data_IF_288368422945
#
_entry.id   IF_288368422945
#
_cell.length_a   1.000
_cell.length_b   1.000
_cell.length_c   1.000
_cell.angle_alpha   90.00
_cell.angle_beta   90.00
_cell.angle_gamma   90.00
#
_symmetry.space_group_name_H-M   'P 1'
#
loop_
_entity.id
_entity.type
_entity.pdbx_description
1 polymer ?
#
# COMPACT_ATOMS: atom_id res chain seq x y z
N UNK A 1 -3.01 6.99 -29.06
CA UNK A 1 -4.17 5.88 -28.46
C UNK A 1 -5.30 6.74 -28.06
N UNK A 2 -6.32 5.98 -28.04
CA UNK A 2 -7.64 6.74 -27.49
C UNK A 2 -7.24 7.40 -26.22
N UNK A 3 -8.06 8.50 -25.38
CA UNK A 3 -7.92 9.45 -24.92
C UNK A 3 -8.30 9.35 -23.84
N UNK A 4 -8.22 9.57 -22.18
CA UNK A 4 -9.22 9.83 -21.02
C UNK A 4 -9.75 11.08 -20.77
N UNK A 5 -10.81 10.99 -20.88
CA UNK A 5 -11.65 12.45 -20.07
C UNK A 5 -11.34 12.69 -19.10
N UNK A 6 -11.42 14.10 -18.48
CA UNK A 6 -11.12 14.88 -17.44
C UNK A 6 -12.07 15.48 -16.85
N UNK A 7 -12.37 15.54 -15.93
CA UNK A 7 -13.46 16.38 -15.24
C UNK A 7 -12.94 17.29 -13.71
N UNK A 8 -12.25 18.62 -13.89
CA UNK A 8 -12.07 19.02 -12.80
C UNK A 8 -12.89 19.57 -11.55
N UNK A 9 -12.34 19.38 -10.61
CA UNK A 9 -13.39 19.57 -8.94
C UNK A 9 -12.29 20.22 -7.88
N UNK A 10 -13.01 21.50 -7.12
CA UNK A 10 -12.67 21.90 -6.49
C UNK A 10 -11.58 21.21 -5.80
N UNK A 11 -10.16 21.92 -5.13
CA UNK A 11 -9.08 20.78 -4.73
C UNK A 11 -9.52 20.72 -2.92
N UNK A 12 -9.26 19.21 -3.19
CA UNK A 12 -9.46 19.15 -1.19
C UNK A 12 -7.67 17.93 -1.14
N UNK A 13 -7.43 18.66 0.24
CA UNK A 13 -6.15 18.03 0.86
C UNK A 13 -6.38 17.13 1.17
N UNK A 14 -7.68 16.91 1.98
CA UNK A 14 -8.11 15.71 2.72
C UNK A 14 -9.02 15.00 1.50
N UNK A 15 -8.56 13.33 1.44
CA UNK A 15 -9.25 12.40 0.35
C UNK A 15 -10.49 12.34 1.03
N UNK A 16 -10.93 12.54 2.50
CA UNK A 16 -12.37 11.83 3.03
C UNK A 16 -13.15 12.99 2.40
N UNK A 17 -13.30 14.06 2.25
CA UNK A 17 -14.48 14.81 1.46
C UNK A 17 -14.69 14.01 0.31
N UNK A 18 -14.15 13.31 -0.64
CA UNK A 18 -14.56 13.21 -1.63
C UNK A 18 -14.98 11.30 -1.44
N UNK A 19 -14.01 10.60 -0.14
CA UNK A 19 -14.25 9.10 -0.28
C UNK A 19 -15.40 8.79 0.46
N UNK A 20 -16.07 10.18 0.98
CA UNK A 20 -17.45 9.47 1.89
C UNK A 20 -18.36 9.47 1.18
N UNK A 21 -18.25 10.23 -0.19
CA UNK A 21 -19.83 9.65 -0.91
C UNK A 21 -19.79 8.48 -1.51
N UNK A 22 -18.69 7.66 -1.27
CA UNK A 22 -18.52 6.39 -2.44
C UNK A 22 -17.79 5.21 -1.38
N UNK A 23 -17.70 5.66 -0.19
CA UNK A 23 -16.60 4.38 0.73
C UNK A 23 -17.99 3.48 1.24
N UNK A 24 -18.98 3.25 0.98
CA UNK A 24 -20.16 2.66 0.72
C UNK A 24 -20.49 1.49 -0.55
N UNK A 25 -20.23 2.42 -1.43
CA UNK A 25 -19.92 1.55 -3.13
C UNK A 25 -19.60 0.50 -3.27
N UNK A 26 -19.87 -0.62 -3.96
CA UNK A 26 -18.96 -1.73 -4.48
C UNK A 26 -17.98 -1.63 -4.48
N UNK A 27 -16.21 -2.16 -4.15
CA UNK A 27 -15.28 -2.22 -4.28
C UNK A 27 -14.53 -0.85 -4.13
N UNK A 28 -15.13 0.49 -3.39
CA UNK A 28 -15.07 1.27 -3.06
C UNK A 28 -13.47 0.96 -2.05
N UNK A 29 -12.02 1.90 -3.00
CA UNK A 29 -11.04 2.26 -2.49
C UNK A 29 -10.41 3.78 -2.63
N UNK A 30 -9.61 3.85 -1.57
CA UNK A 30 -8.62 4.81 -1.49
C UNK A 30 -7.69 4.46 -1.15
N UNK A 31 -6.21 4.95 -1.77
CA UNK A 31 -4.64 5.01 -1.41
C UNK A 31 -4.52 6.12 -1.27
N UNK A 32 -4.23 6.64 0.01
CA UNK A 32 -4.28 7.68 0.48
C UNK A 32 -2.57 8.05 1.00
N UNK A 33 -2.26 9.26 0.71
CA UNK A 33 -1.04 9.60 0.97
C UNK A 33 -0.91 10.45 2.55
N UNK A 34 -1.83 10.61 3.33
CA UNK A 34 -1.95 11.26 4.63
C UNK A 34 -2.40 12.84 4.84
N UNK A 35 -2.54 13.14 3.64
CA UNK A 35 -2.64 14.60 3.28
C UNK A 35 -4.39 15.16 4.08
N UNK A 36 -4.33 15.96 5.00
CA UNK A 36 -3.05 17.31 5.00
C UNK A 36 -2.02 17.78 5.63
N UNK A 37 -2.03 16.28 6.99
CA UNK A 37 -0.86 16.20 7.51
C UNK A 37 0.38 15.79 7.42
N UNK A 38 0.34 14.58 6.60
CA UNK A 38 1.54 14.41 6.17
C UNK A 38 2.01 15.03 5.17
N UNK A 39 3.74 15.43 5.24
CA UNK A 39 4.35 16.47 4.58
C UNK A 39 4.63 15.78 3.10
N UNK A 40 4.36 14.15 2.92
CA UNK A 40 5.35 13.07 2.10
C UNK A 40 3.92 12.64 1.42
N UNK A 41 4.20 12.04 -0.18
CA UNK A 41 3.13 11.59 -1.09
C UNK A 41 2.50 13.33 -1.95
N UNK A 42 2.39 12.69 -2.83
CA UNK A 42 2.14 13.49 -4.01
C UNK A 42 0.37 13.60 -4.59
N UNK A 43 0.07 12.59 -4.65
CA UNK A 43 -1.50 12.10 -5.05
C UNK A 43 -2.39 11.21 -3.72
N UNK A 44 -3.56 11.63 -3.79
CA UNK A 44 -4.45 10.53 -3.22
C UNK A 44 -5.15 10.07 -4.37
N UNK A 45 -6.03 9.04 -4.49
CA UNK A 45 -6.26 8.18 -5.53
C UNK A 45 -7.68 7.29 -4.61
N UNK A 46 -8.70 7.62 -5.45
CA UNK A 46 -10.08 6.84 -5.24
C UNK A 46 -10.66 6.34 -6.39
N UNK A 47 -11.51 5.21 -6.03
CA UNK A 47 -12.38 4.87 -7.09
C UNK A 47 -13.44 3.61 -6.60
N UNK A 48 -14.93 3.50 -7.28
CA UNK A 48 -15.63 2.24 -6.72
C UNK A 48 -15.88 1.84 -8.08
N UNK A 49 -17.22 1.02 -7.97
CA UNK A 49 -17.87 0.13 -9.09
C UNK A 49 -16.62 -0.07 -10.35
N UNK A 50 -15.88 -1.48 -9.94
CA UNK A 50 -15.12 -1.73 -10.97
C UNK A 50 -16.07 -2.42 -11.79
N UNK A 51 -15.56 -2.43 -13.40
CA UNK A 51 -16.22 -3.11 -14.50
C UNK A 51 -15.50 -4.66 -14.27
N UNK A 52 -14.87 -5.33 -13.73
CA UNK A 52 -14.74 -6.36 -13.18
C UNK A 52 -14.37 -7.10 -11.46
N UNK A 53 -14.71 -7.52 -10.64
CA UNK A 53 -13.84 -7.76 -9.26
C UNK A 53 -13.11 -9.06 -9.62
N UNK A 54 -11.87 -9.33 -8.87
CA UNK A 54 -11.05 -10.37 -9.89
C UNK A 54 -10.28 -11.08 -8.03
N UNK A 55 -11.51 -12.58 -7.89
CA UNK A 55 -10.85 -13.06 -6.96
C UNK A 55 -9.78 -13.77 -7.07
N UNK A 56 -8.40 -14.52 -6.41
CA UNK A 56 -7.68 -15.40 -6.52
C UNK A 56 -8.48 -17.14 -6.66
N UNK A 57 -8.51 -17.91 -7.19
CA UNK A 57 -9.25 -18.60 -7.57
C UNK A 57 -9.00 -20.24 -6.73
N UNK A 58 -9.70 -21.11 -6.21
CA UNK A 58 -9.53 -22.38 -5.27
C UNK A 58 -8.47 -23.04 -6.86
N UNK A 59 -7.07 -23.18 -6.33
CA UNK A 59 -6.39 -24.38 -6.77
C UNK A 59 -5.91 -23.69 -8.27
N UNK A 60 -5.95 -22.50 -8.02
CA UNK A 60 -5.37 -22.09 -9.18
C UNK A 60 -4.05 -21.10 -8.88
N UNK A 61 -3.21 -21.66 -9.78
CA UNK A 61 -1.63 -21.64 -9.55
C UNK A 61 -1.48 -19.86 -9.36
N UNK A 62 -0.19 -19.07 -8.77
CA UNK A 62 -0.22 -17.99 -8.35
C UNK A 62 0.40 -17.51 -10.21
N UNK A 63 0.88 -18.04 -11.08
CA UNK A 63 1.80 -17.80 -12.20
C UNK A 63 0.32 -17.53 -13.37
N UNK A 64 -0.75 -18.02 -13.54
CA UNK A 64 -2.02 -18.35 -13.54
C UNK A 64 -2.94 -17.32 -13.40
N UNK A 65 -3.00 -17.22 -11.88
CA UNK A 65 -3.75 -15.74 -11.25
C UNK A 65 -3.28 -14.12 -11.90
N UNK A 66 -1.80 -14.05 -11.68
CA UNK A 66 -0.96 -13.34 -12.38
C UNK A 66 -1.34 -12.71 -13.82
N UNK A 67 -1.31 -14.14 -14.63
CA UNK A 67 -1.66 -13.94 -16.64
C UNK A 67 -3.06 -13.84 -16.34
N UNK A 68 -4.26 -14.26 -15.80
CA UNK A 68 -5.42 -13.79 -15.47
C UNK A 68 -5.61 -12.19 -15.19
N UNK A 69 -4.67 -11.72 -14.32
CA UNK A 69 -4.52 -10.12 -13.77
C UNK A 69 -3.95 -9.15 -14.84
N UNK A 70 -3.45 -9.61 -15.69
CA UNK A 70 -3.05 -9.42 -16.88
C UNK A 70 -3.45 -9.16 -18.00
N UNK A 71 -4.60 -9.94 -18.47
CA UNK A 71 -5.60 -10.01 -19.34
C UNK A 71 -6.48 -9.16 -18.95
N UNK A 72 -7.09 -9.43 -18.01
CA UNK A 72 -8.11 -8.20 -17.57
C UNK A 72 -7.57 -6.82 -17.59
N UNK A 73 -6.63 -6.82 -17.47
CA UNK A 73 -6.14 -5.38 -17.38
C UNK A 73 -6.02 -5.21 -18.90
N UNK A 74 -5.36 -5.76 -19.89
CA UNK A 74 -5.19 -5.61 -21.56
C UNK A 74 -6.60 -5.27 -21.94
N UNK A 75 -8.03 -6.14 -21.30
CA UNK A 75 -8.84 -6.00 -21.65
C UNK A 75 -9.72 -4.53 -21.53
N UNK A 76 -9.06 -3.92 -20.56
CA UNK A 76 -9.62 -2.59 -20.25
C UNK A 76 -9.25 -1.83 -21.50
N UNK A 77 -8.11 -1.60 -22.08
CA UNK A 77 -7.22 -1.60 -22.95
C UNK A 77 -6.57 -0.25 -22.51
N UNK A 78 -5.48 0.31 -24.12
CA UNK A 78 -4.49 1.49 -23.78
C UNK A 78 -5.51 2.64 -24.11
N UNK A 79 -4.78 3.70 -23.09
CA UNK A 79 -5.00 4.55 -23.13
C UNK A 79 -4.28 5.59 -22.86
N UNK A 80 -4.56 6.94 -23.32
CA UNK A 80 -3.22 8.13 -22.87
C UNK A 80 -4.21 8.95 -21.95
N UNK A 81 -3.57 9.33 -21.14
CA UNK A 81 -3.54 11.14 -20.33
C UNK A 81 -3.84 12.12 -21.66
N UNK A 82 -4.54 12.83 -21.14
CA UNK A 82 -4.63 14.29 -22.21
C UNK A 82 -3.17 14.43 -21.66
N UNK A 83 -3.15 16.15 -23.22
CA UNK A 83 -1.63 16.15 -23.13
C UNK A 83 -0.95 17.19 -21.64
N UNK A 84 0.37 17.24 -21.40
CA UNK A 84 0.36 17.86 -19.72
C UNK A 84 -0.39 17.09 -18.83
N UNK A 85 -1.01 16.18 -18.81
CA UNK A 85 -1.49 16.05 -17.59
C UNK A 85 -0.59 14.59 -17.23
N UNK A 86 0.24 14.79 -15.76
CA UNK A 86 1.04 13.96 -15.25
C UNK A 86 0.29 13.13 -14.07
N UNK A 87 -1.38 13.18 -14.48
CA UNK A 87 -1.71 11.94 -13.26
C UNK A 87 -0.91 10.72 -13.50
N UNK A 88 -0.88 9.81 -12.22
CA UNK A 88 -0.24 8.73 -11.79
C UNK A 88 -1.35 7.62 -12.51
N UNK A 89 -2.78 8.16 -12.59
CA UNK A 89 -3.65 6.16 -12.77
C UNK A 89 -4.83 7.11 -14.15
N UNK A 90 -4.70 6.05 -15.06
CA UNK A 90 -5.46 6.18 -15.66
C UNK A 90 -6.65 5.50 -15.94
N UNK A 91 -6.86 4.42 -15.11
CA UNK A 91 -7.86 3.22 -15.04
C UNK A 91 -7.03 1.92 -15.01
N UNK A 92 -7.29 0.95 -14.64
CA UNK A 92 -6.52 -0.44 -13.99
C UNK A 92 -7.09 -1.19 -13.24
N UNK A 93 -6.04 -1.92 -12.24
CA UNK A 93 -6.53 -2.96 -11.27
C UNK A 93 -6.16 -2.16 -9.95
N UNK A 94 -6.79 -1.78 -8.82
CA UNK A 94 -6.33 -1.81 -7.40
C UNK A 94 -6.98 -2.63 -6.64
N UNK A 95 -6.43 -3.15 -5.39
CA UNK A 95 -7.10 -4.31 -4.47
C UNK A 95 -5.72 -4.53 -3.46
N UNK A 96 -5.91 -6.11 -3.49
CA UNK A 96 -4.67 -6.48 -2.63
C UNK A 96 -4.58 -7.93 -2.80
N UNK A 97 -2.74 -7.90 -2.46
CA UNK A 97 -3.08 -9.64 -2.43
C UNK A 97 -2.26 -9.94 -0.95
N UNK A 98 -2.22 -10.71 -0.33
CA UNK A 98 -2.51 -11.43 1.09
C UNK A 98 -1.01 -11.85 0.95
N UNK A 99 -0.51 -12.03 2.42
CA UNK A 99 0.90 -12.92 2.28
C UNK A 99 0.77 -13.71 1.87
N UNK A 100 0.06 -14.94 2.15
CA UNK A 100 -0.44 -16.09 1.47
C UNK A 100 -0.55 -16.59 0.50
N UNK A 101 -0.58 -15.06 -0.61
CA UNK A 101 -0.75 -15.25 -2.08
C UNK A 101 0.83 -15.90 -2.64
N UNK A 102 1.58 -16.02 -1.88
CA UNK A 102 3.26 -15.99 -2.08
C UNK A 102 3.14 -17.45 -2.04
N UNK A 103 2.27 -18.12 -1.21
CA UNK A 103 2.39 -19.71 -0.78
C UNK A 103 1.93 -20.61 -2.62
N UNK A 104 1.47 -19.73 -3.12
CA UNK A 104 1.14 -20.10 -4.50
C UNK A 104 2.17 -19.80 -5.64
N UNK A 105 3.51 -19.25 -5.30
CA UNK A 105 4.44 -18.67 -6.17
C UNK A 105 6.09 -19.71 -5.50
N UNK A 106 5.92 -19.78 -4.50
CA UNK A 106 6.90 -20.70 -3.35
C UNK A 106 6.32 -21.81 -2.70
N UNK A 107 6.85 -23.10 -2.87
CA UNK A 107 6.64 -23.99 -1.40
C UNK A 107 7.03 -23.76 -0.27
N UNK A 108 5.40 -23.68 0.64
CA UNK A 108 6.06 -23.55 1.83
C UNK A 108 5.45 -24.42 2.55
N UNK A 109 5.29 -24.97 4.16
CA UNK A 109 4.62 -25.87 4.39
C UNK A 109 3.55 -25.20 5.19
N UNK A 110 2.05 -25.97 5.24
CA UNK A 110 0.98 -25.89 5.14
C UNK A 110 1.08 -26.04 7.41
N UNK A 111 0.98 -25.33 7.95
CA UNK A 111 0.66 -25.14 9.53
C UNK A 111 -0.21 -24.47 10.22
N UNK A 112 -0.41 -23.44 9.87
CA UNK A 112 -0.94 -22.20 10.48
C UNK A 112 -2.34 -22.70 9.72
N UNK A 113 -3.07 -22.19 10.75
CA UNK A 113 -5.00 -22.11 10.81
C UNK A 113 -5.34 -21.14 9.49
N UNK A 114 -5.92 -21.06 8.74
CA UNK A 114 -6.08 -19.98 8.02
C UNK A 114 -8.10 -19.76 8.78
N UNK A 115 -7.72 -18.65 9.58
CA UNK A 115 -8.99 -18.15 10.44
C UNK A 115 -9.45 -17.05 10.00
N UNK A 116 -9.09 -16.64 8.95
CA UNK A 116 -9.67 -15.14 8.45
C UNK A 116 -10.29 -15.26 7.04
N UNK A 117 -9.84 -16.40 6.35
CA UNK A 117 -10.83 -17.01 5.35
C UNK A 117 -10.85 -15.73 4.27
N UNK A 118 -9.78 -14.91 4.46
CA UNK A 118 -9.76 -13.90 3.35
C UNK A 118 -8.95 -14.46 2.60
N UNK A 119 -9.73 -13.81 0.85
CA UNK A 119 -9.13 -14.06 -0.44
C UNK A 119 -7.16 -13.82 -0.46
N UNK A 120 -6.99 -15.02 -0.77
CA UNK A 120 -5.43 -14.46 -1.35
C UNK A 120 -5.23 -13.52 -2.03
N UNK A 121 -5.83 -13.32 -2.97
CA UNK A 121 -5.73 -11.81 -3.87
C UNK A 121 -7.35 -11.42 -4.52
N UNK A 122 -7.41 -9.99 -4.12
CA UNK A 122 -9.13 -9.28 -4.70
C UNK A 122 -8.71 -7.81 -5.37
N UNK A 123 -8.92 -7.82 -6.60
CA UNK A 123 -8.75 -7.00 -7.29
C UNK A 123 -9.90 -6.19 -8.04
N UNK A 124 -10.49 -5.21 -7.98
CA UNK A 124 -11.07 -4.33 -8.79
C UNK A 124 -10.57 -3.98 -9.80
N UNK A 125 -11.25 -4.38 -11.26
CA UNK A 125 -10.79 -3.62 -12.52
C UNK A 125 -11.46 -1.81 -12.75
N UNK A 126 -10.48 -0.81 -12.32
CA UNK A 126 -11.52 0.46 -12.38
C UNK A 126 -11.23 1.04 -13.38
N UNK A 127 -12.37 1.76 -14.63
CA UNK A 127 -12.09 2.36 -15.36
C UNK A 127 -12.41 3.78 -15.10
N UNK A 128 -12.48 4.58 -13.70
CA UNK A 128 -12.14 5.83 -13.65
C UNK A 128 -11.41 5.65 -12.00
N UNK A 129 -10.64 6.95 -11.81
CA UNK A 129 -10.45 7.51 -10.30
C UNK A 129 -10.67 8.85 -10.52
N UNK A 130 -10.83 9.16 -9.20
CA UNK A 130 -10.88 10.72 -8.71
C UNK A 130 -9.06 10.64 -8.42
N UNK A 131 -8.34 11.95 -8.88
CA UNK A 131 -6.86 11.89 -7.74
C UNK A 131 -6.61 13.36 -8.22
N UNK A 132 -6.06 13.93 -6.31
CA UNK A 132 -5.96 14.97 -6.00
C UNK A 132 -4.34 14.49 -5.83
N UNK A 133 -4.25 15.96 -6.82
CA UNK A 133 -2.56 15.94 -6.90
C UNK A 133 -2.04 17.83 -5.83
N UNK A 134 -1.76 17.08 -4.79
CA UNK A 134 -1.88 17.59 -3.62
C UNK A 134 -0.20 19.08 -4.37
N UNK A 135 0.66 18.68 -5.42
CA UNK A 135 1.51 19.70 -5.47
C UNK A 135 1.44 20.57 -6.35
N UNK A 136 0.19 20.33 -7.49
CA UNK A 136 -0.27 20.91 -8.46
C UNK A 136 -1.75 21.52 -7.55
N UNK A 137 -2.27 21.15 -6.58
CA UNK A 137 -3.13 22.00 -5.87
C UNK A 137 -4.74 21.42 -6.79
N UNK A 138 -4.26 20.22 -7.28
CA UNK A 138 -5.92 20.35 -8.29
C UNK A 138 -6.98 18.73 -7.57
N UNK A 139 -7.70 18.62 -7.83
CA UNK A 139 -8.70 17.50 -7.87
C UNK A 139 -9.19 17.03 -9.12
N UNK A 140 -9.24 16.08 -9.53
CA UNK A 140 -9.39 15.26 -11.12
C UNK A 140 -10.59 14.19 -11.15
N UNK A 141 -11.77 13.76 -11.48
CA UNK A 141 -12.37 12.64 -11.94
C UNK A 141 -11.46 12.48 -13.36
N UNK A 142 -10.82 11.37 -13.65
CA UNK A 142 -10.34 10.90 -15.06
C UNK A 142 -11.09 9.50 -14.99
N UNK A 143 -11.03 9.79 -16.27
CA UNK A 143 -12.25 8.55 -17.34
C UNK A 143 -11.68 7.94 -18.33
N UNK A 144 -11.28 6.78 -17.98
CA UNK A 144 -11.05 5.68 -19.28
C UNK A 144 -12.37 5.40 -20.61
N UNK A 145 -11.85 5.75 -21.70
CA UNK A 145 -12.63 5.52 -22.52
C UNK A 145 -13.42 4.07 -22.85
N UNK A 146 -13.33 3.30 -21.75
CA UNK A 146 -13.79 2.03 -21.83
C UNK A 146 -14.91 2.21 -21.07
N UNK A 147 -15.19 3.53 -20.08
CA UNK A 147 -16.17 3.61 -19.30
C UNK A 147 -17.44 4.12 -20.02
N UNK A 148 -18.78 3.73 -19.89
CA UNK A 148 -20.16 4.42 -20.33
C UNK A 148 -19.93 5.67 -19.89
N UNK A 149 -20.61 6.69 -21.14
CA UNK A 149 -20.83 7.81 -21.22
C UNK A 149 -21.72 8.52 -20.19
N UNK A 150 -23.14 7.23 -19.61
CA UNK A 150 -23.91 7.96 -18.73
C UNK A 150 -23.48 7.50 -17.28
N UNK A 151 -22.75 6.48 -16.78
CA UNK A 151 -21.69 6.20 -16.15
C UNK A 151 -20.58 7.49 -15.61
N UNK A 152 -20.14 7.99 -16.60
CA UNK A 152 -19.55 9.31 -16.53
C UNK A 152 -20.14 10.47 -15.77
N UNK A 153 -21.14 10.46 -16.60
CA UNK A 153 -22.05 11.50 -16.47
C UNK A 153 -22.28 11.53 -14.49
N UNK A 154 -22.62 10.30 -14.26
CA UNK A 154 -23.58 10.11 -13.01
C UNK A 154 -22.27 10.15 -12.03
N UNK A 155 -21.22 10.25 -12.57
CA UNK A 155 -19.99 10.24 -11.73
C UNK A 155 -19.75 11.95 -11.17
N UNK A 156 -19.78 12.71 -12.45
CA UNK A 156 -19.68 14.15 -12.37
C UNK A 156 -20.47 14.94 -11.57
N UNK A 157 -22.23 14.05 -11.78
CA UNK A 157 -22.93 14.65 -10.93
C UNK A 157 -22.86 14.30 -9.21
N UNK A 158 -22.37 13.00 -9.08
CA UNK A 158 -21.90 12.43 -7.63
C UNK A 158 -21.55 13.17 -6.69
N UNK A 159 -20.19 13.62 -7.87
CA UNK A 159 -18.73 14.58 -6.77
C UNK A 159 -19.19 16.06 -7.08
N UNK A 160 -19.78 16.84 -7.68
CA UNK A 160 -20.35 18.03 -7.96
C UNK A 160 -21.52 18.43 -7.01
N UNK A 161 -22.52 17.31 -6.82
CA UNK A 161 -23.75 17.60 -6.10
C UNK A 161 -23.01 17.80 -4.09
N UNK A 162 -24.06 18.77 -3.73
CA UNK A 162 -23.89 19.05 -2.31
C UNK A 162 -24.04 17.26 -1.68
N UNK A 163 -22.88 16.97 -0.62
CA UNK A 163 -23.00 15.67 0.21
C UNK A 163 -22.91 16.11 1.48
N UNK A 164 -24.43 15.97 2.50
CA UNK A 164 -24.29 16.11 3.77
C UNK A 164 -22.92 14.77 4.14
N UNK A 165 -22.13 15.20 5.03
CA UNK A 165 -21.84 14.12 5.91
C UNK A 165 -22.41 13.38 6.78
N UNK A 166 -22.25 12.24 6.52
CA UNK A 166 -22.93 11.06 7.31
C UNK A 166 -21.80 10.88 8.88
N UNK A 167 -22.26 11.38 9.90
CA UNK A 167 -21.66 11.19 11.22
C UNK A 167 -21.77 9.28 11.49
N UNK A 168 -21.17 8.24 11.07
CA UNK A 168 -20.93 7.43 11.18
C UNK A 168 -20.26 7.11 12.40
N UNK A 169 -20.01 5.96 13.65
CA UNK A 169 -19.44 5.98 14.56
C UNK A 169 -18.97 4.56 14.66
N UNK A 170 -17.35 4.89 15.62
CA UNK A 170 -17.02 2.94 15.65
C UNK A 170 -16.49 3.12 16.51
N UNK A 171 -16.10 1.71 17.07
CA UNK A 171 -16.13 1.65 18.65
C UNK A 171 -15.80 0.39 19.35
N UNK A 172 -14.23 0.12 19.29
CA UNK A 172 -13.55 -1.19 19.77
C UNK A 172 -14.38 -1.35 21.24
N UNK A 173 -15.52 -2.95 21.52
CA UNK A 173 -16.07 -3.19 22.40
C UNK A 173 -14.83 -3.97 23.44
N UNK A 174 -14.15 -3.91 23.20
CA UNK A 174 -12.79 -4.62 24.28
C UNK A 174 -11.45 -4.08 23.50
N UNK A 175 -10.35 -4.18 24.88
CA UNK A 175 -8.91 -4.19 24.24
C UNK A 175 -8.54 -4.96 23.50
N UNK A 176 -7.43 -4.97 22.80
CA UNK A 176 -6.49 -5.32 21.53
C UNK A 176 -6.02 -7.08 22.69
N UNK A 177 -6.04 -7.77 22.20
CA UNK A 177 -5.69 -9.14 22.56
C UNK A 177 -4.73 -9.97 21.88
N UNK A 178 -3.56 -10.44 22.56
CA UNK A 178 -2.45 -11.36 21.22
C UNK A 178 -3.00 -12.51 21.21
N UNK A 179 -2.91 -12.63 19.71
CA UNK A 179 -2.92 -14.35 19.65
C UNK A 179 -1.96 -15.44 20.02
N UNK A 180 -1.02 -14.79 20.64
CA UNK A 180 0.36 -15.46 21.04
C UNK A 180 0.37 -14.83 22.21
N UNK A 181 0.60 -15.75 23.31
CA UNK A 181 0.86 -15.46 24.81
C UNK A 181 2.28 -14.96 24.94
N UNK A 182 2.78 -14.37 25.98
CA UNK A 182 4.32 -13.77 26.22
C UNK A 182 4.88 -14.93 26.32
N UNK A 183 4.52 -15.75 26.88
CA UNK A 183 5.38 -17.36 26.99
C UNK A 183 5.86 -17.79 25.80
N UNK A 184 4.88 -18.09 25.02
CA UNK A 184 4.42 -19.03 23.82
C UNK A 184 5.53 -18.10 22.62
N UNK A 185 5.40 -16.67 22.99
CA UNK A 185 6.14 -16.14 21.77
C UNK A 185 7.55 -15.72 22.55
N UNK A 186 8.01 -16.01 23.74
CA UNK A 186 9.32 -15.80 23.96
C UNK A 186 10.14 -17.66 23.09
N UNK A 187 9.33 -18.70 23.57
CA UNK A 187 9.82 -19.68 23.15
C UNK A 187 9.93 -19.81 21.73
N UNK A 188 9.23 -19.44 21.03
CA UNK A 188 9.13 -19.24 19.46
C UNK A 188 10.35 -18.51 19.56
N UNK A 189 10.60 -17.19 20.29
CA UNK A 189 11.87 -16.25 19.82
C UNK A 189 13.26 -16.82 20.34
N UNK A 190 13.40 -17.79 21.35
CA UNK A 190 14.64 -18.09 21.57
C UNK A 190 14.96 -19.50 20.68
N UNK A 191 14.13 -19.86 19.62
CA UNK A 191 14.15 -21.29 19.01
C UNK A 191 14.08 -20.51 17.48
N UNK A 192 13.67 -19.05 17.56
CA UNK A 192 14.61 -18.74 15.98
C UNK A 192 16.05 -18.23 16.47
N UNK A 193 16.29 -17.23 17.50
CA UNK A 193 17.98 -17.07 18.12
C UNK A 193 18.69 -18.73 17.57
N UNK A 194 17.94 -19.47 18.30
CA UNK A 194 19.01 -21.29 18.02
C UNK A 194 19.44 -21.44 16.44
N UNK A 195 18.28 -20.89 15.74
CA UNK A 195 17.97 -21.52 14.34
C UNK A 195 18.82 -20.16 13.65
N UNK A 196 19.23 -18.94 13.75
CA UNK A 196 20.36 -17.97 13.34
C UNK A 196 21.87 -18.26 14.02
N UNK A 197 22.03 -18.74 15.33
CA UNK A 197 23.21 -19.33 15.64
C UNK A 197 23.42 -20.32 14.96
N UNK A 198 22.81 -21.31 14.56
CA UNK A 198 22.99 -22.44 13.68
C UNK A 198 22.97 -22.37 12.34
N UNK A 199 23.32 -21.20 11.88
CA UNK A 199 23.53 -20.71 10.32
C UNK A 199 22.32 -20.99 9.71
N UNK A 200 20.84 -21.46 10.19
CA UNK A 200 19.98 -21.87 9.11
C UNK A 200 19.63 -20.98 8.69
N UNK A 201 19.42 -19.21 8.92
CA UNK A 201 19.18 -18.20 8.60
C UNK A 201 19.74 -17.00 9.24
N UNK A 202 19.95 -16.12 8.44
CA UNK A 202 20.63 -14.67 9.11
C UNK A 202 19.43 -13.83 9.25
N UNK A 203 18.07 -13.63 9.51
CA UNK A 203 16.97 -13.37 10.08
C UNK A 203 15.63 -13.66 9.90
N UNK A 204 14.96 -13.40 11.29
CA UNK A 204 14.13 -13.93 10.73
C UNK A 204 12.98 -12.73 10.87
N UNK A 205 11.58 -12.46 10.48
CA UNK A 205 10.50 -11.67 10.98
C UNK A 205 9.55 -12.25 11.26
N UNK A 206 9.56 -12.62 13.08
CA UNK A 206 8.52 -13.13 13.55
C UNK A 206 7.07 -11.90 13.62
N UNK A 207 5.93 -12.37 13.71
CA UNK A 207 5.05 -11.31 13.78
C UNK A 207 3.73 -12.15 14.24
N UNK A 208 3.34 -11.20 15.30
CA UNK A 208 1.75 -11.38 15.85
C UNK A 208 0.57 -11.03 15.45
N UNK A 209 -0.64 -11.09 15.88
CA UNK A 209 -1.69 -10.86 15.33
C UNK A 209 -2.39 -10.42 17.08
N UNK A 210 -2.84 -8.89 16.82
CA UNK A 210 -3.75 -9.24 18.26
C UNK A 210 -5.01 -8.18 17.76
N UNK A 211 -5.98 -9.02 18.50
CA UNK A 211 -7.15 -8.61 17.73
C UNK A 211 -8.34 -8.29 18.81
N UNK A 212 -9.51 -7.48 18.87
CA UNK A 212 -10.55 -6.88 19.47
C UNK A 212 -11.77 -7.44 18.62
N UNK A 213 -12.99 -7.24 19.59
CA UNK A 213 -13.85 -7.13 19.46
C UNK A 213 -14.05 -5.70 19.17
N UNK A 214 -14.81 -5.05 17.50
CA UNK A 214 -15.26 -4.17 17.25
C UNK A 214 -16.97 -3.70 16.87
N UNK A 215 -17.36 -2.60 16.81
CA UNK A 215 -18.57 -2.57 16.11
C UNK A 215 -18.86 -0.86 15.76
N UNK A 216 -19.47 -0.73 14.52
CA UNK A 216 -19.68 0.50 14.00
C UNK A 216 -19.05 0.40 12.58
N UNK A 217 -18.91 1.77 11.84
CA UNK A 217 -18.38 1.61 10.60
C UNK A 217 -16.96 1.69 10.32
N UNK A 218 -16.78 0.84 9.23
CA UNK A 218 -14.78 0.65 9.44
C UNK A 218 -14.35 2.16 9.02
N UNK A 219 -15.33 3.11 7.97
CA UNK A 219 -14.73 3.64 7.15
C UNK A 219 -14.53 5.34 8.81
N UNK A 220 -15.53 4.95 9.83
CA UNK A 220 -15.31 5.87 10.77
C UNK A 220 -13.99 5.62 11.66
N UNK A 221 -13.70 4.27 11.94
CA UNK A 221 -12.27 3.99 12.34
C UNK A 221 -11.19 4.21 11.27
N UNK A 222 -11.05 4.41 10.57
CA UNK A 222 -10.23 4.37 9.56
C UNK A 222 -9.84 6.17 9.44
N UNK A 223 -10.84 6.95 9.35
CA UNK A 223 -10.38 8.21 9.68
C UNK A 223 -9.82 8.48 11.23
N UNK A 224 -10.17 8.12 12.15
CA UNK A 224 -9.64 8.41 12.95
C UNK A 224 -8.33 7.58 13.26
N UNK A 225 -7.42 6.25 12.75
CA UNK A 225 -6.23 6.18 12.75
C UNK A 225 -5.83 7.02 11.74
N UNK A 226 -5.93 7.64 10.76
CA UNK A 226 -5.45 8.80 10.15
C UNK A 226 -5.41 10.18 10.89
N UNK A 227 -6.75 10.38 11.51
CA UNK A 227 -6.13 11.60 12.16
C UNK A 227 -4.85 11.26 13.41
N UNK A 228 -4.38 10.00 13.93
CA UNK A 228 -3.71 9.83 14.78
C UNK A 228 -2.30 9.52 14.22
N UNK A 229 -2.24 8.92 13.15
CA UNK A 229 -1.23 8.31 12.64
C UNK A 229 -1.23 8.28 11.11
N UNK A 230 -0.99 9.69 10.51
CA UNK A 230 -1.03 10.19 8.98
C UNK A 230 0.53 9.58 8.67
N UNK A 231 0.06 8.66 7.33
CA UNK A 231 1.13 8.05 7.12
C UNK A 231 1.14 8.06 5.22
N UNK A 232 2.62 7.93 4.35
CA UNK A 232 2.28 8.29 2.84
C UNK A 232 1.80 6.92 2.19
N UNK A 233 1.44 5.97 2.77
CA UNK A 233 1.07 4.81 1.70
C UNK A 233 -0.20 4.42 2.37
N UNK A 234 -0.94 4.97 3.05
CA UNK A 234 -1.81 4.58 3.50
C UNK A 234 -3.09 4.26 2.93
N UNK A 235 -4.26 3.22 2.99
CA UNK A 235 -5.11 3.26 2.53
C UNK A 235 -6.25 2.68 2.95
N UNK A 236 -7.41 2.54 2.35
CA UNK A 236 -9.27 1.97 3.15
C UNK A 236 -9.50 1.09 1.73
N UNK A 237 -9.69 0.01 1.78
CA UNK A 237 -10.60 -1.12 0.90
C UNK A 237 -11.51 -1.56 1.31
N UNK A 238 -12.89 -1.38 0.28
CA UNK A 238 -14.29 -1.87 1.29
C UNK A 238 -14.39 -3.87 0.83
N UNK A 239 -13.94 -4.20 1.48
CA UNK A 239 -14.59 -5.52 1.54
C UNK A 239 -15.67 -6.32 1.32
N UNK A 240 -16.21 -7.25 0.59
CA UNK A 240 -17.54 -8.22 0.76
C UNK A 240 -17.85 -7.90 1.97
N UNK A 241 -19.36 -7.65 2.46
CA UNK A 241 -20.00 -7.57 3.82
C UNK A 241 -19.71 -6.44 4.13
N UNK A 242 -19.53 -6.11 5.87
CA UNK A 242 -19.44 -5.16 6.30
C UNK A 242 -17.42 -5.15 6.35
N UNK A 243 -16.76 -5.75 6.13
CA UNK A 243 -15.22 -5.76 6.24
C UNK A 243 -14.73 -5.31 5.61
N UNK A 244 -13.49 -4.84 5.83
CA UNK A 244 -12.87 -3.58 5.26
C UNK A 244 -10.84 -3.68 5.81
N UNK A 245 -10.27 -3.80 4.58
CA UNK A 245 -8.74 -2.94 5.43
C UNK A 245 -8.42 -1.78 5.09
N UNK A 246 -7.75 -1.38 6.01
CA UNK A 246 -7.41 -0.01 6.82
C UNK A 246 -6.32 -0.43 6.62
N UNK A 247 -4.89 0.11 6.09
CA UNK A 247 -3.79 0.64 5.69
C UNK A 247 -3.46 1.76 6.46
N UNK A 248 -2.11 1.56 7.20
CA UNK A 248 -1.05 2.70 7.41
C UNK A 248 0.18 2.67 7.65
N UNK A 249 0.31 1.97 6.25
CA UNK A 249 1.80 1.49 5.73
C UNK A 249 2.42 2.84 5.62
N UNK A 250 4.12 2.64 6.36
CA UNK A 250 4.87 3.54 5.77
C UNK A 250 5.92 3.51 5.00
N UNK A 251 6.19 2.16 4.54
CA UNK A 251 7.30 1.68 3.77
C UNK A 251 6.31 1.07 2.14
N UNK A 252 7.30 1.27 1.17
CA UNK A 252 6.63 1.24 0.01
C UNK A 252 7.16 -0.25 -0.66
N UNK A 253 6.56 -1.08 -0.57
CA UNK A 253 6.83 -2.95 -1.65
C UNK A 253 7.72 -2.21 -3.03
N UNK A 254 6.93 -2.18 -3.67
CA UNK A 254 7.61 -2.00 -5.18
C UNK A 254 6.28 -0.81 -5.96
N UNK A 255 7.50 0.27 -6.70
CA UNK A 255 7.16 0.85 -7.30
C UNK A 255 7.58 0.64 -8.90
N UNK A 256 6.56 0.80 -10.13
CA UNK A 256 7.03 0.80 -11.51
C UNK A 256 6.67 1.63 -12.22
N UNK A 257 7.49 2.46 -12.78
CA UNK A 257 6.88 3.85 -13.87
C UNK A 257 7.62 3.67 -14.62
N UNK A 258 7.40 3.50 -16.36
CA UNK A 258 7.88 4.02 -17.84
C UNK A 258 9.54 2.31 -17.77
N UNK A 259 9.26 1.55 -17.20
CA UNK A 259 9.84 0.34 -16.80
C UNK A 259 10.81 0.27 -15.64
N UNK A 260 11.27 1.52 -15.13
CA UNK A 260 11.85 1.53 -14.28
C UNK A 260 11.04 0.71 -12.50
N UNK A 261 11.82 0.09 -11.89
CA UNK A 261 11.91 -0.02 -10.77
C UNK A 261 12.03 0.18 -9.49
N UNK A 262 11.49 0.71 -8.59
CA UNK A 262 12.42 0.85 -7.52
C UNK A 262 11.58 0.42 -6.18
N UNK A 263 12.55 -0.38 -5.29
CA UNK A 263 11.77 -0.35 -3.85
C UNK A 263 13.19 -0.07 -3.33
N UNK A 264 11.97 0.58 -1.59
CA UNK A 264 13.05 1.53 -0.43
C UNK A 264 12.98 0.62 0.42
N UNK A 265 13.96 -0.48 1.09
CA UNK A 265 13.82 -0.88 2.62
C UNK A 265 14.20 0.12 3.75
N UNK A 266 13.66 -0.02 4.37
CA UNK A 266 14.03 0.20 5.59
C UNK A 266 14.86 -0.46 6.58
N UNK A 267 15.48 -0.09 7.34
CA UNK A 267 16.63 -1.47 8.05
C UNK A 267 17.36 -0.12 8.85
N UNK A 268 16.65 -0.33 10.22
CA UNK A 268 17.34 0.66 11.43
C UNK A 268 16.19 2.12 11.78
N UNK A 269 15.82 2.23 12.60
CA UNK A 269 14.80 3.40 13.64
C UNK A 269 15.54 3.84 15.00
N UNK A 270 15.48 4.68 14.93
CA UNK A 270 15.08 5.24 16.26
C UNK A 270 14.11 6.64 16.69
N UNK A 271 13.64 6.87 17.84
CA UNK A 271 13.07 7.63 18.18
C UNK A 271 13.04 9.38 17.59
N UNK A 272 12.65 10.15 17.38
CA UNK A 272 12.68 11.68 17.29
C UNK A 272 13.00 11.96 18.64
N UNK A 273 13.63 12.83 18.86
CA UNK A 273 14.66 13.52 20.21
C UNK A 273 13.39 14.70 20.47
N UNK A 274 13.29 14.79 22.46
CA UNK A 274 12.59 15.46 22.79
C UNK A 274 13.38 17.11 22.31
N UNK A 275 14.63 17.68 22.18
CA UNK A 275 14.97 18.83 21.59
C UNK A 275 15.99 18.58 20.56
N UNK A 276 16.11 19.46 20.04
CA UNK A 276 17.21 19.12 18.50
C UNK A 276 18.85 18.84 18.60
N UNK A 277 19.63 18.99 20.04
CA UNK A 277 20.53 17.98 20.29
C UNK A 277 20.47 16.61 20.45
N UNK A 278 19.35 16.47 21.04
CA UNK A 278 19.05 15.03 21.23
C UNK A 278 18.54 14.26 20.09
N UNK A 279 17.70 14.66 19.44
CA UNK A 279 17.55 14.43 18.04
C UNK A 279 18.53 13.94 17.48
N UNK A 280 19.47 15.01 16.72
CA UNK A 280 20.68 15.37 16.44
C UNK A 280 21.40 14.22 16.25
N UNK A 281 21.69 13.49 17.68
CA UNK A 281 22.40 12.61 18.58
C UNK A 281 21.74 10.96 18.22
N UNK A 282 20.17 11.25 18.13
CA UNK A 282 19.98 9.87 17.90
C UNK A 282 19.98 9.62 16.35
N UNK A 283 20.27 10.83 15.47
CA UNK A 283 20.32 10.66 14.03
C UNK A 283 22.04 10.03 13.87
N UNK A 284 22.56 10.81 14.30
CA UNK A 284 24.02 10.30 13.93
C UNK A 284 24.19 9.28 14.89
N UNK A 285 23.69 8.59 15.80
CA UNK A 285 23.67 7.40 16.44
C UNK A 285 23.23 5.95 15.81
N UNK A 286 22.22 6.51 14.97
CA UNK A 286 21.61 5.87 13.75
C UNK A 286 22.54 5.14 12.73
N UNK A 287 22.93 6.30 12.52
CA UNK A 287 24.08 6.44 10.83
C UNK A 287 25.18 5.68 11.51
N UNK A 288 25.41 6.27 12.93
CA UNK A 288 27.14 5.40 13.27
C UNK A 288 26.43 3.80 13.39
N UNK A 289 25.63 3.54 13.61
CA UNK A 289 25.10 1.82 13.98
C UNK A 289 25.92 0.72 13.36
N UNK A 290 26.94 0.05 13.54
CA UNK A 290 27.24 -1.01 12.55
C UNK A 290 26.21 -1.93 12.15
N UNK A 291 25.29 -2.45 13.29
CA UNK A 291 24.55 -3.40 13.14
C UNK A 291 23.29 -2.99 12.40
N UNK A 292 22.36 -1.66 12.30
CA UNK A 292 21.94 -1.63 11.31
C UNK A 292 21.79 -1.09 10.07
N UNK A 293 23.47 -0.87 9.84
CA UNK A 293 23.90 -1.10 8.60
C UNK A 293 24.09 -1.62 7.87
N UNK A 294 24.87 -3.04 8.69
CA UNK A 294 24.96 -4.87 8.49
C UNK A 294 23.68 -5.23 8.05
N UNK A 295 22.50 -5.11 8.70
CA UNK A 295 21.04 -5.15 8.28
C UNK A 295 20.35 -4.97 7.42
N UNK A 296 20.63 -3.69 7.21
CA UNK A 296 20.12 -2.80 5.73
C UNK A 296 20.94 -3.38 4.55
N UNK A 297 22.27 -3.56 5.09
CA UNK A 297 23.46 -4.25 3.73
C UNK A 297 22.53 -5.15 3.43
N UNK A 298 22.23 -6.42 4.21
CA UNK A 298 21.90 -7.69 4.21
C UNK A 298 20.53 -7.41 3.13
N UNK A 299 19.28 -6.72 3.10
CA UNK A 299 18.46 -6.91 2.69
C UNK A 299 18.36 -5.73 1.74
N UNK A 300 19.09 -4.89 1.15
CA UNK A 300 19.79 -4.09 0.00
C UNK A 300 20.20 -5.60 -1.19
N UNK A 301 21.02 -5.96 -0.47
CA UNK A 301 21.72 -7.33 -1.52
C UNK A 301 20.45 -8.50 -2.06
N UNK A 302 19.60 -8.75 -0.93
CA UNK A 302 18.75 -9.20 -0.80
C UNK A 302 17.33 -9.07 -2.14
N UNK A 303 16.96 -7.53 -1.94
CA UNK A 303 16.28 -7.03 -3.38
C UNK A 303 17.39 -6.81 -4.23
N UNK A 304 18.83 -6.71 -4.51
CA UNK A 304 19.12 -6.62 -6.16
C UNK A 304 18.75 -8.18 -6.34
N UNK A 305 19.34 -9.07 -5.38
CA UNK A 305 18.72 -10.23 -6.53
C UNK A 305 17.25 -10.52 -7.13
N UNK A 306 16.20 -10.15 -5.88
CA UNK A 306 14.97 -9.82 -6.07
C UNK A 306 14.63 -9.51 -7.55
N UNK A 307 15.26 -7.94 -7.70
CA UNK A 307 15.18 -7.35 -8.92
C UNK A 307 16.07 -7.98 -10.06
N UNK A 308 16.93 -8.59 -10.10
CA UNK A 308 18.06 -9.27 -11.01
C UNK A 308 17.23 -10.16 -11.14
N UNK A 309 16.24 -10.48 -10.89
CA UNK A 309 15.64 -12.12 -11.87
C UNK A 309 14.33 -11.23 -12.57
N UNK A 310 14.03 -9.94 -13.02
CA UNK A 310 13.12 -9.81 -13.65
C UNK A 310 13.47 -8.36 -14.67
N UNK A 311 14.95 -7.85 -13.78
CA UNK A 311 14.95 -6.43 -14.46
C UNK A 311 16.17 -7.09 -16.03
N UNK A 312 16.60 -5.87 -16.49
CA UNK A 312 17.69 -6.20 -17.62
C UNK A 312 19.13 -6.28 -17.17
N UNK A 313 19.60 -7.24 -17.52
CA UNK A 313 21.30 -7.45 -16.83
C UNK A 313 22.16 -5.85 -16.40
N UNK A 314 22.71 -5.83 -15.49
CA UNK A 314 23.65 -5.12 -15.33
C UNK A 314 22.80 -3.29 -15.16
N UNK A 315 21.56 -3.73 -15.43
CA UNK A 315 20.84 -2.12 -15.01
C UNK A 315 20.26 -2.17 -13.19
N UNK A 316 20.49 -3.00 -12.44
CA UNK A 316 20.01 -3.03 -11.05
C UNK A 316 21.30 -1.94 -9.78
N UNK A 317 21.17 -1.40 -9.80
CA UNK A 317 21.44 0.05 -8.95
C UNK A 317 20.71 0.07 -7.69
N UNK A 318 21.99 0.56 -6.94
CA UNK A 318 21.76 1.31 -5.17
C UNK A 318 22.13 2.52 -5.34
N UNK A 319 21.10 3.36 -6.01
CA UNK A 319 21.54 5.03 -5.87
C UNK A 319 21.23 5.49 -4.67
N UNK A 320 20.74 4.84 -3.42
CA UNK A 320 21.09 5.68 -2.05
C UNK A 320 21.03 4.41 -1.15
N UNK A 321 22.21 4.56 -0.07
CA UNK A 321 22.64 3.41 0.67
C UNK A 321 22.87 4.15 1.99
N UNK A 322 22.42 3.71 3.01
CA UNK A 322 22.09 4.33 4.62
C UNK A 322 21.72 5.43 4.94
N UNK A 323 20.75 6.05 3.78
CA UNK A 323 19.90 7.47 4.02
C UNK A 323 19.14 7.60 5.00
N UNK A 324 19.70 9.00 5.88
CA UNK A 324 18.34 9.08 7.12
C UNK A 324 16.83 9.60 6.68
N UNK A 325 16.15 8.99 6.62
CA UNK A 325 15.20 10.22 6.46
C UNK A 325 13.89 10.09 7.95
N UNK A 326 13.50 11.33 8.07
CA UNK A 326 13.07 12.06 9.35
C UNK A 326 11.78 11.68 9.06
N UNK A 327 11.19 11.06 10.10
CA UNK A 327 9.09 11.50 10.38
C UNK A 327 9.07 12.05 11.33
N UNK A 328 7.35 12.77 11.67
CA UNK A 328 7.36 13.37 12.65
C UNK A 328 7.75 12.43 14.12
N UNK A 329 7.78 11.31 14.08
CA UNK A 329 7.60 10.38 15.51
C UNK A 329 8.61 9.33 15.32
N UNK A 330 9.67 9.21 14.34
CA UNK A 330 11.16 7.61 14.07
C UNK A 330 12.09 8.87 12.84
N UNK A 331 13.55 8.06 13.42
CA UNK A 331 14.42 8.87 11.73
C UNK A 331 14.41 7.07 11.69
N UNK A 332 14.94 6.93 10.20
CA UNK A 332 14.95 5.52 9.62
C UNK A 332 16.06 5.42 8.82
N UNK A 333 16.80 4.70 8.79
CA UNK A 333 17.49 4.32 7.52
C UNK A 333 17.11 3.44 6.11
N UNK A 334 17.05 4.41 5.26
CA UNK A 334 16.52 3.44 4.26
C UNK A 334 17.40 4.17 3.08
N UNK A 335 17.31 3.21 1.84
CA UNK A 335 18.44 2.61 1.24
C UNK A 335 17.05 2.57 -0.18
N UNK A 336 17.84 2.82 -1.40
CA UNK A 336 16.95 2.73 -2.29
C UNK A 336 17.75 1.67 -3.65
N UNK A 337 16.41 0.70 -3.78
CA UNK A 337 17.77 -0.41 -4.72
C UNK A 337 16.79 0.00 -6.11
N UNK A 338 16.85 0.39 -7.74
CA UNK A 338 16.12 0.14 -8.24
C UNK A 338 16.87 -0.74 -9.86
N UNK A 339 16.30 -0.60 -10.89
CA UNK A 339 16.49 -1.43 -12.22
C UNK A 339 15.58 -1.00 -13.11
N UNK A 340 15.85 -1.58 -14.45
CA UNK A 340 14.91 -1.51 -15.60
C UNK A 340 14.57 -2.74 -15.92
N UNK A 341 13.28 -3.09 -15.90
CA UNK A 341 12.18 -4.58 -16.08
C UNK A 341 13.02 -4.79 -17.55
N UNK A 342 13.08 -6.11 -17.68
CA UNK A 342 13.50 -7.11 -18.48
C UNK A 342 12.42 -6.84 -19.95
N UNK A 343 12.99 -7.03 -21.48
CA UNK A 343 11.85 -6.88 -22.35
C UNK A 343 10.76 -8.21 -21.89
N UNK A 344 9.58 -8.62 -22.09
CA UNK A 344 8.63 -9.41 -22.16
C UNK A 344 8.13 -9.50 -20.72
#
# INVERSE_FOLDING_TARGET
>A
MPTCSIHSLPYSADPAVFFSRICQAPGAVLLDSGRPVAERGRHDLLSAWPLQSLTAAEGESGTACLQRLRDSLASLGHADLPADCALPFAGGLIGYMSYDFGRRLEPLPDRASDDLHLPEAQLGLYAWALVSDHQEKTSQLVFHPALADAERLRLIDLFTAGHAQTHASFSLKQPFQASISAADYRLAFERIQAYIQAGDCYQVNFAQRFQAQCAGDPWAAYCALRAACPTPFAGYLALSGADAILSLSPERFVKVSSRQVETRPIKGTRPRGADIAQDAAFAEALLASEKDRAENLMIVDLLRNDLGRSCRIGSVRVPELFSLESYPNVHHLVSSVTGELASG
#
